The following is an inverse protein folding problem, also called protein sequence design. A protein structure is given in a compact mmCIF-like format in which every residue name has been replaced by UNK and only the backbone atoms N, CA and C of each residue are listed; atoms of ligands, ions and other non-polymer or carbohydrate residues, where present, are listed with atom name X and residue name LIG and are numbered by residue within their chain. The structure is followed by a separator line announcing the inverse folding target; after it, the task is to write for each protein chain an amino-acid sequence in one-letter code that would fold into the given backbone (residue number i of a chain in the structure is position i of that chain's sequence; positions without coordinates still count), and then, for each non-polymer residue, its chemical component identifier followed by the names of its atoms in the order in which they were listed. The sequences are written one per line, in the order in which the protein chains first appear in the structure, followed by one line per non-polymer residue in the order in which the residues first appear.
data_IF_528825783599
#
_entry.id   IF_528825783599
#
_cell.length_a   1.000
_cell.length_b   1.000
_cell.length_c   1.000
_cell.angle_alpha   90.00
_cell.angle_beta   90.00
_cell.angle_gamma   90.00
#
_symmetry.space_group_name_H-M   'P 1'
#
loop_
_entity.id
_entity.type
_entity.pdbx_description
1 polymer ?
#
# COMPACT_ATOMS: atom_id res chain seq x y z
N UNK A 1 4.00 -29.39 3.22
CA UNK A 1 5.07 -29.61 2.61
C UNK A 1 4.06 -30.42 1.29
N UNK A 2 2.93 -30.36 0.73
CA UNK A 2 1.66 -31.35 -0.22
C UNK A 2 1.51 -29.76 -1.07
N UNK A 3 1.37 -29.02 -0.25
CA UNK A 3 0.80 -27.58 -1.08
C UNK A 3 1.88 -27.33 -2.20
N UNK A 4 2.88 -27.22 -2.24
CA UNK A 4 4.34 -26.23 -2.94
C UNK A 4 4.06 -26.81 -4.11
N UNK A 5 3.79 -27.89 -4.80
CA UNK A 5 3.55 -29.22 -5.90
C UNK A 5 2.46 -28.52 -7.01
N UNK A 6 1.41 -28.44 -6.31
CA UNK A 6 0.52 -28.19 -6.98
C UNK A 6 0.23 -26.59 -7.49
N UNK A 7 0.98 -25.63 -6.87
CA UNK A 7 0.78 -23.94 -7.39
C UNK A 7 1.70 -23.98 -9.07
N UNK A 8 2.63 -24.90 -9.17
CA UNK A 8 3.45 -24.95 -10.17
C UNK A 8 2.97 -24.72 -11.69
N UNK A 9 1.77 -25.74 -12.11
CA UNK A 9 1.22 -25.63 -13.29
C UNK A 9 -0.05 -24.82 -13.39
N UNK A 10 -0.78 -24.33 -12.10
CA UNK A 10 -2.14 -23.66 -12.59
C UNK A 10 -2.15 -22.39 -12.91
N UNK A 11 -2.69 -21.76 -13.99
CA UNK A 11 -3.21 -20.26 -14.35
C UNK A 11 -3.04 -19.68 -13.49
N UNK A 12 -2.54 -18.88 -12.52
CA UNK A 12 -2.53 -17.83 -11.94
C UNK A 12 -2.78 -16.48 -12.58
N UNK A 13 -3.78 -15.56 -12.25
CA UNK A 13 -4.06 -14.62 -12.99
C UNK A 13 -3.94 -13.20 -11.82
N UNK A 14 -3.61 -12.28 -12.11
CA UNK A 14 -3.66 -10.74 -10.96
C UNK A 14 -5.41 -10.55 -10.83
N UNK A 15 -5.56 -9.97 -9.60
CA UNK A 15 -7.04 -9.47 -9.35
C UNK A 15 -7.32 -8.09 -10.38
N UNK A 16 -8.18 -7.88 -10.99
CA UNK A 16 -8.79 -7.47 -12.22
C UNK A 16 -8.84 -5.49 -11.00
N UNK A 17 -7.78 -4.83 -12.46
CA UNK A 17 -8.28 -3.32 -11.73
C UNK A 17 -9.61 -2.81 -11.46
N UNK A 18 -9.97 -1.63 -10.70
CA UNK A 18 -10.97 -1.54 -10.62
C UNK A 18 -11.12 -0.09 -11.53
N UNK A 19 -11.46 -0.21 -12.35
CA UNK A 19 -12.05 0.97 -13.74
C UNK A 19 -13.52 2.26 -13.26
N UNK A 20 -12.80 3.03 -12.82
CA UNK A 20 -13.47 4.29 -12.20
C UNK A 20 -14.10 4.80 -13.99
N UNK A 21 -15.44 5.23 -13.89
CA UNK A 21 -16.20 5.98 -14.76
C UNK A 21 -16.26 7.33 -14.55
N UNK A 22 -15.81 8.02 -15.70
CA UNK A 22 -16.16 9.64 -15.79
C UNK A 22 -17.26 9.99 -15.95
N UNK A 23 -18.13 9.73 -16.20
CA UNK A 23 -19.88 9.75 -16.41
C UNK A 23 -20.19 10.53 -15.16
N UNK A 24 -20.38 10.10 -14.08
CA UNK A 24 -20.69 10.40 -12.77
C UNK A 24 -19.93 10.15 -11.46
N UNK A 25 -19.87 11.03 -10.39
CA UNK A 25 -18.88 10.62 -9.48
C UNK A 25 -18.63 8.97 -8.99
N UNK A 26 -18.17 8.41 -8.21
CA UNK A 26 -18.37 7.44 -7.67
C UNK A 26 -18.74 6.50 -8.51
N UNK A 27 -18.93 6.53 -9.72
CA UNK A 27 -19.24 5.48 -10.54
C UNK A 27 -18.26 4.49 -11.13
N UNK A 28 -18.23 3.29 -11.03
CA UNK A 28 -16.99 2.07 -11.49
C UNK A 28 -17.86 1.15 -12.16
N UNK A 29 -17.22 0.60 -13.01
CA UNK A 29 -17.11 -0.16 -13.82
C UNK A 29 -17.25 -1.75 -13.69
N UNK A 30 -17.94 -2.34 -13.66
CA UNK A 30 -17.99 -3.87 -12.96
C UNK A 30 -17.45 -4.77 -13.87
N UNK A 31 -16.63 -5.88 -13.35
CA UNK A 31 -16.30 -6.79 -14.06
C UNK A 31 -17.35 -7.80 -14.73
N UNK A 32 -16.47 -7.75 -16.37
CA UNK A 32 -17.33 -8.43 -17.28
C UNK A 32 -18.39 -7.76 -18.06
N UNK A 33 -18.56 -6.07 -17.45
CA UNK A 33 -19.24 -4.99 -17.87
C UNK A 33 -18.42 -4.30 -19.30
N UNK A 34 -19.67 -4.41 -20.01
CA UNK A 34 -18.73 -3.95 -21.56
C UNK A 34 -19.15 -2.39 -21.04
N UNK A 35 -17.56 -1.28 -21.61
CA UNK A 35 -17.50 0.20 -21.72
C UNK A 35 -17.01 0.59 -22.52
N UNK A 36 -16.75 1.87 -22.77
CA UNK A 36 -16.16 2.98 -23.61
C UNK A 36 -15.00 3.48 -22.94
N UNK A 37 -13.72 3.47 -23.70
CA UNK A 37 -12.49 3.70 -23.67
C UNK A 37 -11.82 4.75 -24.46
N UNK A 38 -11.16 5.89 -23.71
CA UNK A 38 -10.41 6.82 -25.07
C UNK A 38 -8.89 6.38 -24.18
N UNK A 39 -7.78 6.24 -25.16
CA UNK A 39 -6.79 6.37 -25.01
C UNK A 39 -6.09 5.56 -23.66
N UNK A 40 -6.86 4.58 -23.42
CA UNK A 40 -6.55 3.67 -22.36
C UNK A 40 -6.61 4.55 -20.72
N UNK A 41 -7.21 5.90 -20.81
CA UNK A 41 -7.45 6.54 -19.42
C UNK A 41 -8.95 6.49 -19.28
N UNK A 42 -9.24 7.23 -20.46
CA UNK A 42 -11.20 7.82 -19.91
C UNK A 42 -12.32 6.91 -20.06
N UNK A 43 -12.80 6.29 -19.20
CA UNK A 43 -13.78 5.53 -19.13
C UNK A 43 -14.69 5.41 -19.28
N UNK A 44 -15.75 5.01 -19.60
CA UNK A 44 -17.07 5.48 -19.38
C UNK A 44 -18.03 3.87 -19.47
N UNK A 45 -18.57 3.90 -18.34
CA UNK A 45 -19.67 2.03 -18.08
C UNK A 45 -20.66 2.55 -19.41
N UNK A 46 -20.91 1.44 -19.83
CA UNK A 46 -22.28 1.85 -21.02
C UNK A 46 -23.62 2.80 -20.75
N UNK A 47 -24.38 2.85 -19.75
CA UNK A 47 -25.21 3.54 -19.11
C UNK A 47 -24.70 5.22 -19.34
N UNK A 48 -23.31 5.85 -18.26
CA UNK A 48 -22.94 7.00 -18.75
C UNK A 48 -22.66 7.25 -19.89
N UNK A 49 -22.30 6.77 -20.65
CA UNK A 49 -21.77 6.75 -22.08
C UNK A 49 -22.83 7.22 -23.14
N UNK A 50 -23.95 6.48 -23.03
CA UNK A 50 -25.56 6.70 -23.68
C UNK A 50 -25.89 7.53 -23.16
N UNK A 51 -25.94 7.97 -21.83
CA UNK A 51 -27.04 9.78 -21.25
C UNK A 51 -26.23 10.34 -21.81
N UNK A 52 -24.86 10.63 -22.24
CA UNK A 52 -24.47 12.09 -22.47
C UNK A 52 -25.16 12.33 -23.95
N UNK A 53 -26.18 13.14 -23.70
CA UNK A 53 -26.38 14.14 -25.37
C UNK A 53 -25.71 14.78 -26.40
N UNK A 54 -26.12 14.22 -27.30
CA UNK A 54 -25.13 14.35 -28.46
C UNK A 54 -23.99 13.50 -28.77
N UNK A 55 -22.87 13.67 -29.73
CA UNK A 55 -22.20 12.54 -30.52
C UNK A 55 -20.55 13.01 -30.09
N UNK A 56 -20.37 13.82 -29.03
CA UNK A 56 -19.34 14.03 -28.34
C UNK A 56 -19.47 14.35 -26.57
N UNK A 57 -18.06 13.61 -26.22
CA UNK A 57 -17.91 13.65 -24.47
C UNK A 57 -16.77 15.11 -24.46
N UNK A 58 -17.04 15.78 -23.74
CA UNK A 58 -16.28 16.85 -22.81
C UNK A 58 -15.18 16.08 -21.36
N UNK A 59 -14.09 15.97 -22.08
CA UNK A 59 -12.87 15.75 -21.03
C UNK A 59 -12.02 16.75 -20.50
N UNK A 60 -12.02 16.41 -18.94
CA UNK A 60 -11.50 17.41 -18.18
C UNK A 60 -10.96 16.70 -16.80
N UNK A 61 -10.12 16.83 -16.02
CA UNK A 61 -9.88 16.19 -14.80
C UNK A 61 -9.56 17.10 -14.08
N UNK A 62 -9.53 18.65 -14.67
CA UNK A 62 -9.89 19.89 -13.49
C UNK A 62 -10.69 20.99 -13.88
N UNK A 63 -11.84 21.11 -13.90
CA UNK A 63 -13.02 22.18 -13.81
C UNK A 63 -12.27 23.21 -14.37
N UNK A 64 -10.81 24.06 -13.63
CA UNK A 64 -10.75 24.98 -14.11
C UNK A 64 -9.55 25.47 -15.16
N UNK A 65 -9.27 24.28 -15.94
CA UNK A 65 -8.97 24.20 -17.30
C UNK A 65 -9.88 23.98 -18.18
N UNK A 66 -9.80 24.52 -19.42
CA UNK A 66 -10.12 24.17 -21.13
C UNK A 66 -10.61 22.55 -21.14
N UNK A 67 -12.07 22.02 -21.05
CA UNK A 67 -11.85 21.13 -21.74
C UNK A 67 -11.96 20.35 -22.92
N UNK A 68 -11.35 19.19 -23.10
CA UNK A 68 -11.21 18.83 -24.82
C UNK A 68 -12.83 18.41 -24.99
N UNK A 69 -13.38 18.67 -25.92
CA UNK A 69 -14.61 17.68 -26.63
C UNK A 69 -13.54 16.52 -27.68
N UNK A 70 -14.05 15.61 -26.73
CA UNK A 70 -13.52 14.13 -28.33
C UNK A 70 -15.28 13.18 -28.58
N UNK A 71 -15.23 13.32 -30.23
CA UNK A 71 -16.41 12.45 -30.58
C UNK A 71 -16.34 11.20 -29.99
N UNK A 72 -17.48 10.49 -29.51
CA UNK A 72 -17.99 9.05 -29.17
C UNK A 72 -17.87 7.80 -30.07
N UNK A 73 -17.58 8.24 -31.82
CA UNK A 73 -16.60 7.54 -32.76
C UNK A 73 -15.23 7.28 -32.31
N UNK A 74 -14.46 8.19 -31.51
CA UNK A 74 -13.31 7.51 -31.09
C UNK A 74 -13.00 6.62 -30.24
N UNK A 75 -14.19 6.38 -29.32
CA UNK A 75 -13.93 5.55 -28.05
C UNK A 75 -14.22 3.84 -28.87
N UNK A 76 -12.78 3.45 -28.13
CA UNK A 76 -13.36 1.69 -28.10
C UNK A 76 -14.36 1.43 -27.17
N UNK A 77 -15.30 0.56 -27.81
CA UNK A 77 -16.38 -0.55 -26.86
C UNK A 77 -15.52 -1.72 -26.64
N UNK A 78 -15.22 -1.89 -25.33
CA UNK A 78 -14.33 -2.91 -24.36
C UNK A 78 -15.21 -3.73 -23.50
N UNK A 79 -14.71 -4.92 -22.87
CA UNK A 79 -14.80 -5.72 -22.23
C UNK A 79 -14.12 -5.68 -21.00
N UNK A 80 -14.82 -5.13 -19.22
CA UNK A 80 -13.47 -5.71 -18.91
C UNK A 80 -13.81 -6.80 -18.21
N UNK A 81 -12.52 -8.03 -18.73
CA UNK A 81 -12.65 -9.24 -18.79
C UNK A 81 -10.93 -9.40 -18.95
N UNK A 82 -10.18 -8.47 -19.31
CA UNK A 82 -8.91 -8.62 -19.14
C UNK A 82 -8.34 -9.11 -17.26
N UNK A 83 -7.43 -9.82 -17.59
CA UNK A 83 -6.84 -10.25 -16.62
C UNK A 83 -5.44 -10.66 -17.18
N UNK A 84 -4.17 -9.69 -16.33
CA UNK A 84 -2.47 -10.37 -16.41
C UNK A 84 -2.33 -11.37 -15.84
N UNK A 85 -2.10 -12.31 -16.36
CA UNK A 85 -1.26 -13.62 -15.86
C UNK A 85 -0.06 -13.52 -15.14
N UNK A 86 0.11 -14.07 -14.03
CA UNK A 86 1.25 -14.29 -13.51
C UNK A 86 2.70 -14.38 -13.67
N UNK A 87 3.84 -13.81 -13.62
CA UNK A 87 4.72 -14.17 -14.47
C UNK A 87 5.54 -15.36 -14.01
N UNK A 88 6.39 -15.48 -14.88
CA UNK A 88 7.43 -17.04 -15.03
C UNK A 88 8.44 -16.87 -14.91
N UNK A 89 9.02 -17.84 -14.21
CA UNK A 89 11.07 -17.17 -13.99
C UNK A 89 11.42 -18.69 -14.17
N UNK A 90 12.54 -19.24 -15.01
CA UNK A 90 12.95 -20.01 -15.71
C UNK A 90 14.28 -20.34 -14.69
N UNK A 91 14.42 -21.43 -14.22
CA UNK A 91 15.89 -22.20 -13.09
C UNK A 91 16.57 -22.53 -14.49
N UNK A 92 17.60 -21.68 -14.22
CA UNK A 92 18.95 -21.59 -15.33
C UNK A 92 19.97 -22.85 -15.02
N UNK A 93 19.30 -23.47 -14.31
CA UNK A 93 19.85 -25.34 -14.12
C UNK A 93 18.75 -26.23 -14.69
N UNK A 94 17.96 -25.95 -15.04
CA UNK A 94 16.72 -27.67 -15.47
C UNK A 94 15.65 -26.87 -16.17
N UNK A 95 15.84 -26.03 -16.27
CA UNK A 95 14.81 -25.12 -17.53
C UNK A 95 13.35 -25.35 -17.17
N UNK A 96 13.23 -25.68 -16.04
CA UNK A 96 11.74 -25.28 -15.50
C UNK A 96 11.37 -24.41 -15.18
N UNK A 97 10.06 -23.41 -15.31
CA UNK A 97 9.10 -22.94 -15.50
C UNK A 97 8.52 -22.88 -14.08
N UNK A 98 8.81 -21.51 -13.29
CA UNK A 98 8.26 -21.25 -11.84
C UNK A 98 7.15 -20.35 -11.89
N UNK A 99 6.23 -19.59 -11.13
CA UNK A 99 5.88 -18.96 -11.03
C UNK A 99 6.50 -17.81 -9.98
N UNK A 100 7.26 -16.28 -10.39
CA UNK A 100 8.20 -15.61 -10.02
C UNK A 100 7.36 -15.31 -8.13
N UNK A 101 6.28 -15.31 -7.95
CA UNK A 101 5.99 -14.88 -6.57
C UNK A 101 6.05 -16.32 -5.78
N UNK A 102 5.32 -17.52 -6.60
CA UNK A 102 5.57 -18.63 -5.64
C UNK A 102 7.34 -18.63 -5.20
N UNK A 103 8.06 -18.60 -5.95
CA UNK A 103 9.01 -18.70 -5.74
C UNK A 103 10.52 -17.21 -5.13
N UNK A 104 9.47 -16.56 -5.37
CA UNK A 104 10.02 -15.27 -4.28
C UNK A 104 11.51 -14.75 -4.94
N UNK A 105 11.24 -15.17 -6.43
CA UNK A 105 12.55 -14.13 -7.36
C UNK A 105 12.75 -13.14 -7.71
N UNK A 106 13.91 -12.38 -7.09
CA UNK A 106 14.04 -10.60 -7.76
C UNK A 106 15.08 -10.36 -8.16
N UNK A 107 15.80 -10.03 -9.32
CA UNK A 107 16.79 -9.84 -10.39
C UNK A 107 17.45 -8.77 -9.55
N UNK A 108 16.97 -7.74 -8.54
CA UNK A 108 17.81 -6.65 -7.80
C UNK A 108 18.46 -7.70 -6.55
N UNK A 109 17.58 -8.51 -6.11
CA UNK A 109 18.42 -9.27 -4.97
C UNK A 109 19.39 -10.56 -5.46
N UNK A 110 19.13 -11.12 -6.64
CA UNK A 110 19.43 -12.20 -7.20
C UNK A 110 19.65 -11.93 -8.72
N UNK A 111 21.11 -11.25 -9.20
CA UNK A 111 20.86 -10.74 -10.72
C UNK A 111 21.93 -11.77 -11.34
N UNK A 112 22.40 -13.15 -10.15
CA UNK A 112 22.52 -14.51 -10.97
C UNK A 112 21.75 -15.14 -11.81
N UNK A 113 20.71 -14.60 -11.66
CA UNK A 113 19.40 -15.78 -11.81
C UNK A 113 18.47 -17.07 -10.98
N UNK A 114 17.76 -17.21 -11.26
CA UNK A 114 17.21 -17.86 -10.76
C UNK A 114 17.44 -19.48 -10.71
N UNK A 115 17.59 -20.28 -9.25
CA UNK A 115 17.94 -20.96 -9.28
C UNK A 115 16.78 -21.85 -8.45
N UNK A 116 16.25 -22.91 -8.79
CA UNK A 116 14.99 -23.44 -8.24
C UNK A 116 15.33 -24.68 -6.78
N UNK A 117 14.90 -24.31 -5.92
CA UNK A 117 15.04 -25.35 -4.40
C UNK A 117 15.47 -26.60 -4.51
N UNK A 118 15.59 -27.21 -5.65
CA UNK A 118 15.28 -28.20 -6.00
C UNK A 118 17.02 -29.13 -7.05
N UNK A 119 17.45 -28.36 -7.67
CA UNK A 119 18.72 -27.78 -8.01
C UNK A 119 20.22 -27.26 -6.56
N UNK A 120 19.15 -26.82 -6.26
CA UNK A 120 19.95 -26.00 -4.89
C UNK A 120 20.41 -27.55 -4.00
N UNK A 121 19.13 -28.05 -3.62
CA UNK A 121 19.05 -28.90 -2.67
C UNK A 121 20.00 -29.99 -3.31
N UNK A 122 20.09 -30.41 -4.74
CA UNK A 122 20.74 -31.42 -5.29
C UNK A 122 22.04 -31.24 -5.22
N UNK A 123 22.43 -30.25 -5.30
CA UNK A 123 24.20 -29.59 -5.41
C UNK A 123 24.48 -28.87 -3.64
N UNK A 124 23.77 -29.48 -3.34
CA UNK A 124 24.38 -29.13 -1.57
C UNK A 124 23.99 -27.72 -1.69
N UNK A 125 23.74 -26.39 -1.99
CA UNK A 125 23.80 -24.94 -2.25
C UNK A 125 22.73 -24.50 -1.44
N UNK A 126 22.79 -23.29 -0.62
CA UNK A 126 21.39 -22.86 -0.21
C UNK A 126 21.38 -20.86 -1.20
N UNK A 127 20.47 -21.20 -1.27
CA UNK A 127 20.21 -19.50 -1.65
C UNK A 127 20.42 -18.32 -0.78
N UNK A 128 21.15 -17.41 -1.82
CA UNK A 128 22.02 -16.45 -1.32
C UNK A 128 21.29 -15.45 -0.18
N UNK A 129 21.62 -14.89 0.71
CA UNK A 129 21.37 -13.88 1.58
C UNK A 129 20.28 -12.77 1.15
N UNK A 130 19.04 -12.42 1.23
CA UNK A 130 18.58 -11.39 0.95
C UNK A 130 18.96 -10.31 1.92
N UNK A 131 19.75 -9.01 1.06
CA UNK A 131 19.79 -7.87 1.91
C UNK A 131 19.28 -7.32 1.92
N UNK A 132 17.58 -7.52 1.23
CA UNK A 132 17.14 -6.13 1.25
C UNK A 132 15.70 -6.50 2.18
N UNK A 133 16.39 -6.89 3.12
CA UNK A 133 15.43 -7.18 4.10
C UNK A 133 14.71 -5.87 5.27
N UNK A 134 13.63 -6.17 5.95
CA UNK A 134 13.33 -5.34 7.22
C UNK A 134 14.05 -4.96 8.09
N UNK A 135 14.43 -5.81 8.84
CA UNK A 135 15.20 -5.39 9.66
C UNK A 135 16.54 -4.78 9.18
N UNK A 136 17.02 -4.74 8.48
CA UNK A 136 18.26 -4.22 7.64
C UNK A 136 18.01 -2.42 7.05
N UNK A 137 16.86 -2.24 7.11
CA UNK A 137 16.17 -0.89 7.69
C UNK A 137 16.47 0.04 8.31
N UNK A 138 17.01 1.21 8.57
CA UNK A 138 17.52 2.19 8.82
C UNK A 138 16.56 2.43 10.57
N UNK A 139 17.13 2.08 12.01
CA UNK A 139 15.94 2.06 12.99
C UNK A 139 16.20 3.33 13.21
N UNK A 140 15.07 4.17 14.10
CA UNK A 140 14.67 5.24 14.36
C UNK A 140 14.17 5.26 15.74
N UNK A 141 14.17 6.25 16.66
CA UNK A 141 13.42 6.20 17.91
C UNK A 141 12.62 5.56 18.66
N UNK A 142 11.18 6.04 17.69
CA UNK A 142 9.93 5.87 17.72
C UNK A 142 9.90 3.90 16.96
N UNK A 143 10.39 4.21 16.00
CA UNK A 143 10.17 2.36 15.28
C UNK A 143 10.82 1.55 16.47
N UNK A 144 12.43 1.65 16.77
CA UNK A 144 12.84 1.03 18.52
C UNK A 144 11.68 0.81 19.06
N UNK A 145 10.86 1.85 19.68
CA UNK A 145 10.45 2.06 20.99
C UNK A 145 8.92 1.31 20.73
N UNK A 146 8.62 1.09 19.81
CA UNK A 146 6.94 0.51 18.71
C UNK A 146 7.46 -0.70 19.15
N UNK A 147 8.77 -1.28 18.13
CA UNK A 147 9.53 -2.91 18.16
C UNK A 147 9.42 -3.22 19.28
N UNK A 148 10.25 -2.56 20.74
CA UNK A 148 10.61 -3.50 21.65
C UNK A 148 9.25 -3.71 22.59
N UNK A 149 7.91 -2.38 22.29
CA UNK A 149 6.60 -2.83 22.94
C UNK A 149 6.07 -3.90 22.50
N UNK A 150 6.05 -4.26 21.14
CA UNK A 150 5.24 -5.29 20.46
C UNK A 150 5.89 -6.34 21.26
N UNK A 151 7.04 -6.95 21.33
CA UNK A 151 7.84 -8.02 20.90
C UNK A 151 8.00 -8.09 22.68
N UNK A 152 7.92 -7.52 23.71
CA UNK A 152 7.87 -7.68 25.31
C UNK A 152 6.51 -8.01 25.42
N UNK A 153 5.43 -7.87 24.56
CA UNK A 153 3.95 -8.18 24.79
C UNK A 153 3.93 -9.56 24.09
N UNK A 154 4.42 -9.86 23.18
CA UNK A 154 4.59 -11.30 22.59
C UNK A 154 5.71 -12.22 23.19
N UNK A 155 6.36 -11.99 23.80
CA UNK A 155 7.32 -12.56 25.12
C UNK A 155 6.65 -13.22 25.83
N UNK A 156 5.62 -11.87 26.63
CA UNK A 156 4.77 -12.50 27.63
C UNK A 156 3.59 -13.40 27.51
N UNK A 157 2.84 -12.79 26.11
CA UNK A 157 2.08 -14.29 25.71
C UNK A 157 2.64 -15.60 25.59
N UNK A 158 3.89 -15.84 25.36
CA UNK A 158 4.33 -16.93 25.26
C UNK A 158 3.76 -17.91 24.26
N UNK A 159 3.50 -17.34 23.17
CA UNK A 159 2.80 -18.17 22.31
C UNK A 159 3.34 -19.16 21.63
N UNK A 160 3.59 -20.40 20.96
CA UNK A 160 5.03 -20.92 20.37
C UNK A 160 4.92 -20.50 18.71
N UNK A 161 3.87 -20.26 18.07
CA UNK A 161 4.08 -19.73 17.15
C UNK A 161 4.04 -17.99 16.55
N UNK A 162 4.87 -17.43 17.95
CA UNK A 162 4.93 -15.74 17.64
C UNK A 162 6.72 -16.04 16.81
N UNK A 163 6.64 -15.23 15.65
CA UNK A 163 7.48 -14.30 15.07
C UNK A 163 7.73 -13.11 15.72
N UNK A 164 9.27 -12.64 15.55
CA UNK A 164 9.57 -11.56 16.08
C UNK A 164 8.88 -10.12 14.96
N UNK A 165 8.58 -9.13 15.41
CA UNK A 165 8.16 -8.29 15.00
C UNK A 165 9.07 -7.07 14.41
N UNK A 166 8.94 -6.36 13.53
CA UNK A 166 9.98 -5.28 12.93
C UNK A 166 9.35 -4.38 12.76
N UNK A 167 9.70 -3.28 13.45
CA UNK A 167 8.71 -1.88 13.19
C UNK A 167 10.20 -0.66 12.47
N UNK A 168 9.66 -0.45 11.28
CA UNK A 168 9.91 0.79 11.10
C UNK A 168 9.85 2.19 10.54
N UNK A 169 10.08 3.37 10.97
CA UNK A 169 9.63 4.36 10.43
C UNK A 169 10.78 4.66 8.76
N UNK A 170 10.03 4.67 8.02
CA UNK A 170 10.28 4.88 6.38
C UNK A 170 10.01 6.11 5.68
N UNK A 171 9.07 6.92 6.22
CA UNK A 171 9.16 8.38 5.67
C UNK A 171 9.09 9.18 7.04
N UNK A 172 9.85 10.85 7.15
CA UNK A 172 9.49 11.58 7.64
C UNK A 172 9.79 12.92 7.09
N UNK A 173 8.70 13.68 6.68
CA UNK A 173 8.98 14.85 6.29
C UNK A 173 7.85 16.19 6.55
N UNK A 174 8.65 17.81 6.72
CA UNK A 174 7.53 18.53 7.25
C UNK A 174 6.87 19.24 5.88
N UNK A 175 5.35 19.23 6.39
CA UNK A 175 4.62 19.95 5.40
C UNK A 175 3.64 20.51 6.49
N UNK A 176 2.64 21.29 5.22
CA UNK A 176 1.93 22.32 5.71
C UNK A 176 0.15 21.71 5.62
N UNK A 177 -1.03 22.24 6.20
CA UNK A 177 -1.79 22.21 5.36
C UNK A 177 -2.45 23.62 5.45
N UNK A 178 -3.18 23.59 4.24
CA UNK A 178 -3.45 25.46 4.09
C UNK A 178 -5.31 25.49 4.62
N UNK A 179 -5.87 26.42 5.40
CA UNK A 179 -7.34 26.30 5.26
C UNK A 179 -7.83 26.66 3.92
N UNK A 180 -9.18 25.75 3.98
CA UNK A 180 -9.83 25.88 2.77
C UNK A 180 -10.82 27.10 2.52
N UNK A 181 -10.54 27.75 1.19
CA UNK A 181 -11.51 28.59 0.54
C UNK A 181 -12.60 29.35 1.77
N UNK A 182 -13.29 28.42 1.93
CA UNK A 182 -14.79 28.55 2.67
C UNK A 182 -14.22 29.22 3.92
N UNK A 183 -13.55 28.46 5.15
CA UNK A 183 -13.27 28.79 6.27
C UNK A 183 -12.02 29.69 6.53
N UNK A 184 -11.06 30.28 5.07
CA UNK A 184 -10.27 31.24 5.10
C UNK A 184 -11.15 32.65 5.03
N UNK A 185 -11.93 32.27 3.83
CA UNK A 185 -12.83 33.85 4.06
C UNK A 185 -13.48 34.30 5.27
N UNK A 186 -13.75 33.41 5.95
CA UNK A 186 -14.54 33.37 6.74
C UNK A 186 -13.36 33.99 8.30
N UNK A 187 -12.46 33.25 8.53
CA UNK A 187 -11.80 33.32 9.71
C UNK A 187 -10.71 33.90 9.49
N UNK A 188 -9.70 33.45 8.42
CA UNK A 188 -8.72 33.74 7.82
C UNK A 188 -8.23 34.94 7.68
N UNK A 189 -9.13 35.49 6.68
CA UNK A 189 -8.96 36.81 6.23
C UNK A 189 -9.21 38.38 7.51
N UNK A 190 -10.09 37.76 8.25
CA UNK A 190 -10.41 38.51 9.64
C UNK A 190 -9.39 38.68 10.67
N UNK A 191 -8.16 37.71 10.72
CA UNK A 191 -7.46 37.25 11.55
C UNK A 191 -7.95 36.57 12.80
N UNK A 192 -8.64 36.23 12.64
CA UNK A 192 -9.16 35.08 13.54
C UNK A 192 -8.65 33.75 13.68
N UNK A 193 -8.11 33.26 12.81
CA UNK A 193 -7.65 32.01 12.52
C UNK A 193 -5.93 32.08 11.62
N UNK A 194 -5.35 31.02 12.04
CA UNK A 194 -3.94 31.02 11.24
C UNK A 194 -4.53 30.31 9.36
N UNK A 195 -3.83 31.03 8.38
CA UNK A 195 -3.91 30.31 7.30
C UNK A 195 -3.60 29.07 6.84
N UNK A 196 -2.09 28.46 7.36
CA UNK A 196 -1.56 27.45 7.47
C UNK A 196 -1.26 26.86 8.65
N UNK A 197 -1.55 25.47 9.26
CA UNK A 197 -0.58 24.94 10.12
C UNK A 197 0.35 24.07 9.48
N UNK A 198 1.64 23.99 10.20
CA UNK A 198 2.77 23.45 9.97
C UNK A 198 2.57 21.96 10.98
N UNK A 199 3.02 20.94 10.26
CA UNK A 199 3.17 19.32 11.02
C UNK A 199 4.07 18.64 10.02
N UNK A 200 4.77 17.39 11.38
CA UNK A 200 5.24 16.56 10.22
C UNK A 200 4.64 15.36 10.17
N UNK A 201 4.94 14.56 8.73
CA UNK A 201 4.26 13.37 8.37
C UNK A 201 4.99 12.22 8.68
N UNK A 202 4.24 11.52 9.37
CA UNK A 202 5.97 10.01 9.16
C UNK A 202 4.81 8.66 8.79
N UNK A 203 5.20 7.79 8.06
CA UNK A 203 5.06 6.59 7.32
C UNK A 203 6.06 6.11 8.40
N UNK A 204 5.34 4.53 9.31
CA UNK A 204 5.65 3.37 9.69
C UNK A 204 5.08 2.03 9.04
N UNK A 205 5.75 0.70 9.02
CA UNK A 205 5.70 0.03 9.17
C UNK A 205 6.21 -1.12 9.77
N UNK A 206 5.33 -2.18 10.36
CA UNK A 206 5.80 -3.30 11.06
C UNK A 206 5.25 -4.77 9.82
N UNK A 207 7.05 -5.47 10.77
CA UNK A 207 6.63 -6.87 9.61
C UNK A 207 6.70 -8.19 10.70
N UNK A 208 6.67 -9.08 9.97
CA UNK A 208 6.97 -10.08 10.86
C UNK A 208 8.16 -11.17 10.06
N UNK A 209 8.70 -11.99 10.49
CA UNK A 209 9.14 -13.05 9.72
C UNK A 209 8.39 -14.12 9.78
N UNK A 210 7.68 -14.76 8.41
CA UNK A 210 7.60 -16.00 8.65
C UNK A 210 7.97 -16.85 7.58
N UNK A 211 8.48 -18.26 7.84
CA UNK A 211 8.66 -18.86 7.36
C UNK A 211 10.32 -18.68 6.52
N UNK A 212 10.88 -17.65 6.93
CA UNK A 212 12.19 -16.99 6.19
C UNK A 212 12.03 -15.92 5.49
N UNK A 213 10.55 -15.44 5.52
CA UNK A 213 10.08 -14.33 4.67
C UNK A 213 9.92 -13.15 5.09
N UNK A 214 10.26 -11.66 5.01
CA UNK A 214 9.83 -10.59 5.68
C UNK A 214 8.41 -9.96 5.28
N UNK A 215 7.38 -10.50 5.59
CA UNK A 215 6.04 -10.05 5.64
C UNK A 215 5.26 -8.28 6.19
N UNK A 216 5.06 -7.75 5.42
CA UNK A 216 4.50 -6.44 5.80
C UNK A 216 3.21 -6.72 6.38
N UNK A 217 2.63 -6.26 7.28
CA UNK A 217 1.57 -6.66 8.15
C UNK A 217 0.41 -5.49 8.50
N UNK A 218 0.97 -4.21 8.57
CA UNK A 218 0.54 -3.27 9.06
C UNK A 218 1.60 -1.81 8.82
N UNK A 219 0.42 -1.00 8.32
CA UNK A 219 1.03 0.58 8.05
C UNK A 219 0.11 1.39 8.70
N UNK A 220 1.10 2.53 9.17
CA UNK A 220 0.61 3.90 9.51
C UNK A 220 1.31 5.08 9.20
N UNK A 221 0.34 6.11 8.53
CA UNK A 221 0.47 7.08 8.83
C UNK A 221 -0.05 8.63 9.33
N UNK A 222 0.94 9.03 9.81
CA UNK A 222 0.57 10.33 11.12
C UNK A 222 0.99 11.81 10.60
N UNK A 223 -0.07 12.67 11.49
CA UNK A 223 0.53 13.90 11.10
C UNK A 223 0.92 14.44 12.74
N UNK A 224 2.21 15.01 12.75
CA UNK A 224 2.47 15.63 14.31
C UNK A 224 2.69 17.24 13.79
N UNK A 225 1.47 17.33 14.82
CA UNK A 225 1.72 19.58 14.44
C UNK A 225 2.27 19.65 16.03
N UNK A 226 3.15 20.18 15.92
CA UNK A 226 4.30 20.58 16.98
C UNK A 226 4.35 21.45 18.29
N UNK A 227 4.77 21.78 18.99
CA UNK A 227 4.95 23.06 19.90
C UNK A 227 4.74 24.46 19.20
N UNK A 228 5.31 24.81 17.78
CA UNK A 228 5.27 25.83 17.39
C UNK A 228 3.87 25.91 16.38
N UNK A 229 3.54 24.71 16.08
CA UNK A 229 2.50 24.80 15.57
C UNK A 229 1.16 26.00 16.37
N UNK A 230 0.38 26.78 15.31
CA UNK A 230 -0.76 27.97 15.44
C UNK A 230 -1.87 27.05 16.02
N UNK A 231 -2.54 27.76 17.47
CA UNK A 231 -3.62 27.14 17.84
C UNK A 231 -5.09 27.14 16.57
N UNK A 232 -5.50 25.94 16.43
CA UNK A 232 -5.87 25.03 17.00
C UNK A 232 -4.98 23.67 17.17
N UNK A 233 -4.17 23.97 16.62
CA UNK A 233 -3.40 22.63 16.25
C UNK A 233 -1.95 22.07 17.04
N UNK A 234 -1.66 23.07 17.95
CA UNK A 234 -0.74 23.01 18.74
C UNK A 234 -0.53 21.36 19.81
N UNK A 235 0.31 21.10 19.58
CA UNK A 235 0.66 19.74 20.41
C UNK A 235 -0.48 18.96 19.80
N UNK A 236 -0.37 18.57 18.43
CA UNK A 236 -1.88 17.61 18.29
C UNK A 236 -1.12 16.25 17.40
N UNK A 237 -1.56 15.01 18.00
CA UNK A 237 -1.75 13.94 16.24
C UNK A 237 -2.49 13.56 15.83
N UNK A 238 -2.52 12.93 14.50
CA UNK A 238 -3.58 12.63 13.76
C UNK A 238 -3.07 11.64 12.96
N UNK A 239 -3.97 10.61 13.19
CA UNK A 239 -3.67 9.37 12.49
C UNK A 239 -4.43 9.74 10.87
N UNK A 240 -3.57 9.87 9.84
CA UNK A 240 -4.02 9.97 8.57
C UNK A 240 -4.70 8.96 8.38
N UNK A 241 -4.20 7.57 8.04
CA UNK A 241 -4.59 6.15 8.01
C UNK A 241 -3.69 5.19 8.60
N UNK A 242 -4.27 3.90 8.77
CA UNK A 242 -3.56 2.62 9.08
C UNK A 242 -4.30 1.58 8.27
N UNK A 243 -3.94 0.72 7.93
CA UNK A 243 -4.05 -0.48 7.39
C UNK A 243 -3.24 -1.51 7.75
N UNK A 244 -4.00 -2.66 7.45
CA UNK A 244 -3.55 -4.29 7.70
C UNK A 244 -3.34 -5.37 6.44
N UNK A 245 -2.36 -6.28 6.47
CA UNK A 245 -2.78 -7.41 5.61
C UNK A 245 -2.89 -8.19 6.63
N UNK A 246 -3.64 -9.51 6.75
CA UNK A 246 -4.54 -10.18 8.15
C UNK A 246 -3.42 -11.71 8.24
N UNK A 247 -2.58 -11.35 7.43
CA UNK A 247 -1.46 -13.08 7.60
C UNK A 247 -0.78 -13.08 9.06
N UNK A 248 -0.71 -11.94 10.01
CA UNK A 248 0.25 -11.77 10.73
C UNK A 248 -0.23 -13.48 11.94
N UNK A 249 1.22 -14.24 12.05
CA UNK A 249 0.92 -15.08 13.44
C UNK A 249 1.58 -15.24 14.19
N UNK A 250 0.96 -15.20 15.71
CA UNK A 250 -0.16 -15.91 15.43
C UNK A 250 -1.48 -15.22 15.92
N UNK A 251 -2.71 -16.14 14.85
CA UNK A 251 -4.09 -15.34 14.55
C UNK A 251 -4.48 -14.70 15.47
N UNK A 252 -4.18 -15.49 16.86
CA UNK A 252 -5.02 -14.47 17.87
C UNK A 252 -4.68 -13.45 18.52
N UNK A 253 -3.18 -13.23 18.34
CA UNK A 253 -3.11 -12.33 19.14
C UNK A 253 -2.96 -10.96 17.89
N UNK A 254 -3.06 -11.10 16.84
CA UNK A 254 -3.11 -10.03 15.49
C UNK A 254 -3.63 -8.74 15.81
N UNK A 255 -5.00 -8.91 16.55
CA UNK A 255 -5.49 -7.69 17.03
C UNK A 255 -5.22 -7.18 18.30
N UNK A 256 -4.71 -7.46 19.02
CA UNK A 256 -3.90 -7.09 20.18
C UNK A 256 -2.81 -6.80 19.97
N UNK A 257 -1.71 -7.27 18.72
CA UNK A 257 -0.38 -6.32 18.24
C UNK A 257 -0.68 -5.37 17.64
N UNK A 258 -2.02 -5.22 17.12
CA UNK A 258 -2.29 -3.47 16.27
C UNK A 258 -2.39 -2.61 17.43
N UNK A 259 -3.11 -3.16 18.52
CA UNK A 259 -3.34 -2.30 19.69
C UNK A 259 -1.94 -1.87 20.04
N UNK A 260 -1.13 -2.35 20.58
CA UNK A 260 0.20 -2.37 21.16
C UNK A 260 0.95 -1.78 20.50
N UNK A 261 0.87 -1.83 18.67
CA UNK A 261 1.40 -0.52 18.37
C UNK A 261 0.92 1.11 18.41
N UNK A 262 -0.52 0.78 18.37
CA UNK A 262 -0.98 2.31 18.79
C UNK A 262 -1.38 3.12 19.90
N UNK A 263 -1.24 1.81 20.87
CA UNK A 263 -0.94 2.58 22.52
C UNK A 263 0.55 2.83 22.53
N UNK A 264 1.43 2.21 21.99
CA UNK A 264 2.83 2.74 21.82
C UNK A 264 3.08 3.88 21.41
N UNK A 265 2.50 4.01 20.21
CA UNK A 265 2.81 5.56 19.60
C UNK A 265 1.91 6.53 20.48
N UNK A 266 0.55 6.46 20.78
CA UNK A 266 0.39 7.23 21.92
C UNK A 266 1.02 7.81 23.06
N UNK A 267 1.63 6.49 23.50
CA UNK A 267 2.40 6.67 25.10
C UNK A 267 3.83 7.71 24.08
N UNK A 268 4.31 7.10 23.27
CA UNK A 268 5.55 8.03 23.01
C UNK A 268 5.64 9.37 22.55
N UNK A 269 4.59 9.40 22.01
CA UNK A 269 4.50 11.30 21.70
C UNK A 269 3.50 11.61 22.74
N UNK A 270 2.65 11.07 23.63
CA UNK A 270 2.74 12.02 25.11
C UNK A 270 3.96 12.25 25.98
N UNK A 271 4.96 11.63 25.54
CA UNK A 271 6.29 11.38 25.86
C UNK A 271 7.08 12.49 25.79
N UNK A 272 6.73 13.40 24.58
CA UNK A 272 7.75 14.40 23.72
C UNK A 272 6.57 15.45 23.90
N UNK A 273 5.35 15.54 24.73
CA UNK A 273 4.71 16.62 25.07
C UNK A 273 3.88 17.26 24.06
#
# INVERSE_FOLDING_TARGET
MLVSNLSLSLQLEFSPQTLCCYGKQLCTIPRDATYYSYQNRYHFCEKCFNEIQGESVSLGDDPSQPQTTINKDQFSKRKNDTLDPEQFVECIECGRKMHQICVLHNEIIWPSGFVCDGCLKKSGRTRRENKFSARRLPTTRLGTFLENRVNEFLRRQNHPESGEVIVRVVHTSEKTVEVKPGMKARFVDSGEMAEQFPYRTKALFAFEEIDGVDLCFFGMHVQEYGSDCPQPNQRRVYISYLDSVHFFRPKCLRTAVYHEILIGYLEYVKKLG
#
